data_IF_536407032971
#
_entry.id   IF_536407032971
#
_cell.length_a   1.000
_cell.length_b   1.000
_cell.length_c   1.000
_cell.angle_alpha   90.00
_cell.angle_beta   90.00
_cell.angle_gamma   90.00
#
_symmetry.space_group_name_H-M   'P 1'
#
loop_
_entity.id
_entity.type
_entity.pdbx_description
1 polymer ?
#
# COMPACT_ATOMS: atom_id res chain seq x y z
N UNK A 1 1.83 21.17 -41.66
CA UNK A 1 0.80 21.79 -41.22
C UNK A 1 1.14 21.35 -38.91
N UNK A 2 1.52 21.75 -38.77
CA UNK A 2 2.17 21.73 -36.97
C UNK A 2 0.45 22.30 -36.21
N UNK A 3 -0.05 21.24 -35.32
CA UNK A 3 -1.19 21.35 -34.58
C UNK A 3 -0.63 22.02 -33.24
N UNK A 4 -0.78 22.95 -33.33
CA UNK A 4 -0.42 23.29 -31.87
C UNK A 4 -1.17 22.97 -30.57
N UNK A 5 -0.87 21.82 -29.72
CA UNK A 5 -1.58 21.35 -28.58
C UNK A 5 -1.26 22.42 -27.74
N UNK A 6 -1.63 23.22 -27.61
CA UNK A 6 -1.84 24.23 -26.33
C UNK A 6 -2.68 23.65 -25.15
N UNK A 7 -1.68 23.13 -24.18
CA UNK A 7 -2.12 22.56 -23.03
C UNK A 7 -2.94 23.64 -21.86
N UNK A 8 -3.00 24.40 -22.54
CA UNK A 8 -3.54 26.15 -21.57
C UNK A 8 -4.96 25.92 -21.14
N UNK A 9 -5.50 26.53 -20.02
CA UNK A 9 -6.78 26.38 -19.71
C UNK A 9 -6.93 27.75 -20.99
N UNK A 10 -8.49 26.57 -21.31
CA UNK A 10 -9.05 28.05 -22.39
C UNK A 10 -10.39 29.02 -21.37
N UNK A 11 -10.33 30.02 -21.61
CA UNK A 11 -11.22 31.23 -21.00
C UNK A 11 -12.38 31.00 -21.63
N UNK A 12 -13.73 30.96 -20.92
CA UNK A 12 -14.78 29.86 -20.95
C UNK A 12 -15.91 32.29 -20.53
N UNK A 13 -16.48 32.85 -21.57
CA UNK A 13 -16.84 33.64 -21.04
C UNK A 13 -18.24 33.28 -19.98
N UNK A 14 -18.01 34.65 -19.28
CA UNK A 14 -19.51 34.62 -18.43
C UNK A 14 -20.78 34.41 -18.71
N UNK A 15 -21.30 33.72 -18.87
CA UNK A 15 -22.65 33.27 -18.63
C UNK A 15 -24.04 32.93 -18.81
N UNK A 16 -24.03 33.82 -17.70
CA UNK A 16 -24.64 33.76 -16.13
C UNK A 16 -26.07 34.42 -16.77
N UNK A 17 -26.45 35.23 -17.21
CA UNK A 17 -27.62 35.52 -17.72
C UNK A 17 -28.26 34.66 -18.68
N UNK A 18 -27.77 34.13 -19.79
CA UNK A 18 -28.18 33.28 -20.46
C UNK A 18 -28.64 31.36 -20.16
N UNK A 19 -27.74 31.15 -19.67
CA UNK A 19 -27.34 29.62 -19.31
C UNK A 19 -27.46 29.38 -17.75
N UNK A 20 -27.44 30.21 -17.04
CA UNK A 20 -28.26 29.58 -15.25
C UNK A 20 -29.06 29.24 -15.59
N UNK A 21 -29.30 28.45 -14.96
CA UNK A 21 -30.61 28.05 -14.35
C UNK A 21 -31.69 29.21 -13.55
N UNK A 22 -33.03 28.97 -13.69
CA UNK A 22 -33.70 30.55 -13.74
C UNK A 22 -33.28 31.14 -12.10
N UNK A 23 -33.91 30.00 -10.68
CA UNK A 23 -33.91 30.32 -9.88
C UNK A 23 -31.99 31.16 -9.11
N UNK A 24 -31.65 31.37 -10.30
CA UNK A 24 -30.29 31.64 -9.52
C UNK A 24 -29.69 32.90 -10.97
N UNK A 25 -30.45 32.94 -11.64
CA UNK A 25 -29.92 34.14 -12.61
C UNK A 25 -30.15 35.61 -11.52
N UNK A 26 -30.79 35.66 -10.53
CA UNK A 26 -31.10 37.11 -10.23
C UNK A 26 -30.05 37.36 -8.95
N UNK A 27 -29.18 36.43 -8.62
CA UNK A 27 -28.21 36.06 -7.41
C UNK A 27 -27.16 36.92 -7.44
N UNK A 28 -26.38 37.02 -6.69
CA UNK A 28 -25.29 37.99 -6.39
C UNK A 28 -23.89 37.02 -6.71
N UNK A 29 -23.93 35.85 -6.89
CA UNK A 29 -22.98 34.97 -7.44
C UNK A 29 -21.97 34.87 -8.92
N UNK A 30 -20.87 35.34 -8.81
CA UNK A 30 -19.73 35.95 -9.40
C UNK A 30 -18.64 34.88 -9.40
N UNK A 31 -18.51 33.73 -9.06
CA UNK A 31 -17.39 32.94 -8.78
C UNK A 31 -17.28 32.18 -9.94
N UNK A 32 -18.54 31.80 -10.14
CA UNK A 32 -18.47 30.55 -11.74
C UNK A 32 -19.03 31.30 -12.86
N UNK A 33 -19.16 30.38 -14.17
CA UNK A 33 -19.80 31.36 -15.22
C UNK A 33 -21.16 31.64 -15.35
N UNK A 34 -21.50 29.91 -14.95
CA UNK A 34 -22.98 29.55 -14.92
C UNK A 34 -23.67 28.19 -13.87
N UNK A 35 -24.56 28.76 -13.45
CA UNK A 35 -25.15 27.51 -12.76
C UNK A 35 -26.37 26.57 -13.37
N UNK A 36 -25.43 25.09 -13.59
CA UNK A 36 -26.82 24.45 -14.45
C UNK A 36 -26.98 22.92 -13.23
N UNK A 37 -28.45 22.89 -14.29
CA UNK A 37 -29.20 21.56 -13.29
C UNK A 37 -28.32 20.13 -13.81
N UNK A 38 -28.10 19.38 -13.26
CA UNK A 38 -27.40 17.92 -13.54
C UNK A 38 -28.31 17.00 -12.91
N UNK A 39 -29.26 15.96 -13.30
CA UNK A 39 -30.38 15.38 -12.07
C UNK A 39 -31.38 16.14 -11.36
N UNK A 40 -30.69 15.76 -9.95
CA UNK A 40 -31.48 16.93 -8.65
C UNK A 40 -30.46 17.83 -8.37
N UNK A 41 -29.58 17.81 -8.44
CA UNK A 41 -27.96 18.64 -8.28
C UNK A 41 -28.03 19.69 -8.81
N UNK A 42 -27.40 20.78 -8.15
CA UNK A 42 -26.68 22.38 -9.09
C UNK A 42 -25.43 21.89 -8.65
N UNK A 43 -25.07 22.12 -10.62
CA UNK A 43 -23.53 22.39 -10.65
C UNK A 43 -22.95 23.91 -11.14
N UNK A 44 -22.07 24.29 -10.21
CA UNK A 44 -21.32 25.58 -10.84
C UNK A 44 -20.37 25.16 -11.94
N UNK A 45 -20.38 25.69 -13.31
CA UNK A 45 -19.52 26.36 -14.20
C UNK A 45 -18.49 26.66 -14.23
N UNK A 46 -17.12 26.38 -14.07
CA UNK A 46 -15.81 27.11 -13.92
C UNK A 46 -15.67 27.89 -15.20
N UNK A 47 -15.06 29.14 -14.80
CA UNK A 47 -14.40 30.02 -15.93
C UNK A 47 -13.59 29.65 -16.84
N UNK A 48 -13.00 28.41 -16.62
CA UNK A 48 -11.82 27.50 -17.36
C UNK A 48 -12.39 26.22 -17.46
N UNK A 49 -11.99 25.58 -18.37
CA UNK A 49 -12.15 24.21 -18.88
C UNK A 49 -10.74 23.57 -19.28
N UNK A 50 -10.15 22.66 -18.55
CA UNK A 50 -9.22 21.78 -19.64
C UNK A 50 -9.93 21.40 -21.05
N UNK A 51 -8.63 21.85 -22.10
CA UNK A 51 -9.44 21.41 -23.62
C UNK A 51 -9.51 19.66 -23.36
N UNK A 52 -10.71 19.11 -23.89
CA UNK A 52 -10.79 17.51 -23.60
C UNK A 52 -9.34 17.33 -24.23
N UNK A 53 -8.31 16.67 -23.15
CA UNK A 53 -7.60 15.87 -24.01
C UNK A 53 -8.21 14.39 -24.60
N UNK A 54 -8.46 14.50 -25.72
CA UNK A 54 -8.91 13.54 -27.16
C UNK A 54 -7.67 12.77 -26.35
N UNK A 55 -8.14 11.34 -26.42
CA UNK A 55 -6.82 9.92 -26.28
C UNK A 55 -5.53 9.90 -27.30
N UNK A 56 -5.31 11.19 -28.02
CA UNK A 56 -4.20 11.08 -28.71
C UNK A 56 -3.22 11.00 -28.27
N UNK A 57 -2.69 11.41 -26.86
CA UNK A 57 -1.30 10.76 -26.03
C UNK A 57 -2.00 9.08 -25.79
N UNK A 58 -2.76 8.41 -26.25
CA UNK A 58 -3.39 7.02 -26.05
C UNK A 58 -2.61 6.61 -27.52
N UNK A 59 -3.06 7.46 -28.49
CA UNK A 59 -2.81 6.95 -30.06
C UNK A 59 -1.39 7.43 -30.50
N UNK A 60 -0.49 7.86 -30.21
CA UNK A 60 0.53 8.43 -30.49
C UNK A 60 1.85 7.54 -29.33
N UNK A 61 2.04 6.49 -28.83
CA UNK A 61 2.36 5.77 -27.83
C UNK A 61 3.11 4.77 -29.11
N UNK A 62 4.15 5.35 -29.70
CA UNK A 62 5.29 4.40 -30.39
C UNK A 62 5.38 2.90 -29.41
N UNK A 63 4.97 1.99 -30.56
CA UNK A 63 5.31 0.76 -29.38
C UNK A 63 7.22 0.65 -29.19
N UNK A 64 8.00 1.18 -29.84
CA UNK A 64 9.37 1.27 -29.60
C UNK A 64 9.96 2.61 -29.43
N UNK A 65 8.73 3.19 -28.55
CA UNK A 65 9.61 3.86 -27.27
C UNK A 65 9.75 3.98 -25.68
N UNK A 66 9.77 2.92 -25.63
CA UNK A 66 9.85 2.29 -24.25
C UNK A 66 11.36 2.04 -24.27
N UNK A 67 12.01 2.46 -23.17
CA UNK A 67 13.52 2.04 -22.84
C UNK A 67 13.38 0.78 -21.80
N UNK A 68 13.87 0.21 -22.21
CA UNK A 68 13.96 -1.45 -21.63
C UNK A 68 14.28 -1.12 -19.96
N UNK A 69 14.13 -0.12 -19.32
CA UNK A 69 14.28 0.19 -18.61
C UNK A 69 13.09 0.63 -17.71
N UNK A 70 12.08 1.60 -18.69
CA UNK A 70 10.86 1.43 -18.31
C UNK A 70 10.04 0.13 -18.48
N UNK A 71 10.09 -0.94 -19.69
CA UNK A 71 9.36 -1.95 -19.54
C UNK A 71 9.83 -2.92 -18.16
N UNK A 72 11.04 -3.04 -18.20
CA UNK A 72 11.72 -3.81 -16.63
C UNK A 72 11.02 -3.38 -15.43
N UNK A 73 11.19 -1.86 -15.45
CA UNK A 73 10.64 -1.34 -13.95
C UNK A 73 9.37 -0.32 -14.08
N UNK A 74 8.60 -0.45 -14.71
CA UNK A 74 7.15 0.18 -14.75
C UNK A 74 6.47 -0.39 -13.06
N UNK A 75 5.82 0.43 -12.65
CA UNK A 75 4.86 0.24 -11.99
C UNK A 75 3.58 -0.59 -12.22
N UNK A 76 3.84 -1.72 -12.16
CA UNK A 76 2.71 -2.74 -13.28
C UNK A 76 1.25 -2.63 -11.84
N UNK A 77 0.11 -2.61 -12.98
CA UNK A 77 -1.21 -2.55 -12.03
C UNK A 77 -1.01 -4.03 -10.63
N UNK A 78 -1.44 -3.41 -9.69
CA UNK A 78 -1.47 -4.96 -8.49
C UNK A 78 -2.73 -5.74 -9.63
N UNK A 79 -2.55 -6.97 -9.84
CA UNK A 79 -3.29 -7.98 -10.42
C UNK A 79 -2.59 -9.46 -9.85
N UNK A 80 -3.61 -10.22 -9.47
CA UNK A 80 -3.45 -11.35 -8.73
C UNK A 80 -4.26 -12.63 -9.19
N UNK A 81 -3.96 -13.53 -8.93
CA UNK A 81 -5.00 -14.95 -9.38
C UNK A 81 -6.12 -14.69 -9.17
N UNK A 82 -7.11 -14.38 -8.30
CA UNK A 82 -8.03 -14.33 -7.98
C UNK A 82 -9.09 -13.09 -8.26
N UNK A 83 -8.24 -12.50 -9.42
CA UNK A 83 -9.02 -11.16 -9.98
C UNK A 83 -9.69 -11.41 -11.32
N UNK A 84 -10.64 -11.03 -11.14
CA UNK A 84 -12.14 -10.94 -12.46
C UNK A 84 -11.59 -10.63 -13.62
N UNK A 85 -10.92 -9.53 -13.63
CA UNK A 85 -10.49 -8.50 -14.56
C UNK A 85 -8.96 -8.39 -14.36
N UNK A 86 -8.27 -9.46 -15.65
CA UNK A 86 -6.94 -8.95 -15.81
C UNK A 86 -6.18 -8.60 -17.16
N UNK A 87 -5.31 -7.95 -17.10
CA UNK A 87 -4.74 -7.49 -18.28
C UNK A 87 -4.60 -8.60 -19.04
N UNK A 88 -4.31 -8.70 -20.22
CA UNK A 88 -3.86 -9.87 -21.45
C UNK A 88 -2.85 -10.06 -21.73
N UNK A 89 -2.17 -10.85 -20.98
CA UNK A 89 -0.67 -11.44 -21.42
C UNK A 89 -0.34 -12.36 -21.56
N UNK A 90 1.29 -12.58 -22.21
CA UNK A 90 1.40 -14.38 -22.10
C UNK A 90 1.91 -14.90 -20.66
N UNK A 91 1.32 -16.75 -21.14
CA UNK A 91 1.36 -17.05 -19.76
C UNK A 91 2.81 -17.16 -19.25
N UNK A 92 2.90 -16.51 -17.66
CA UNK A 92 4.13 -16.31 -16.94
C UNK A 92 3.83 -16.88 -14.88
N UNK A 93 4.70 -18.11 -15.00
CA UNK A 93 4.18 -18.48 -13.62
C UNK A 93 4.19 -17.71 -12.23
N UNK A 94 5.74 -16.86 -12.92
CA UNK A 94 6.24 -15.73 -12.31
C UNK A 94 5.61 -14.64 -11.84
N UNK A 95 4.87 -14.62 -13.47
CA UNK A 95 3.83 -12.83 -13.12
C UNK A 95 3.15 -12.64 -12.02
N UNK A 96 3.42 -11.23 -11.56
CA UNK A 96 2.53 -10.62 -10.52
C UNK A 96 1.26 -11.56 -10.31
N UNK A 97 0.49 -11.24 -11.77
CA UNK A 97 -0.77 -11.94 -11.79
C UNK A 97 -1.39 -13.48 -11.45
N UNK A 98 -0.35 -14.18 -11.86
CA UNK A 98 -0.45 -15.46 -11.03
C UNK A 98 0.01 -15.98 -9.65
N UNK A 99 0.12 -14.97 -8.82
CA UNK A 99 0.43 -15.10 -7.77
C UNK A 99 -0.64 -14.89 -6.90
N UNK A 100 -1.22 -15.73 -5.66
CA UNK A 100 -1.88 -15.17 -4.43
C UNK A 100 -2.62 -13.93 -4.68
N UNK A 101 -3.37 -13.35 -4.11
CA UNK A 101 -3.13 -11.86 -3.70
C UNK A 101 -2.72 -12.08 -2.00
N UNK A 102 -1.41 -11.15 -2.04
CA UNK A 102 -0.85 -11.08 -0.81
C UNK A 102 -1.66 -9.74 0.25
N UNK A 103 -2.19 -10.43 1.47
CA UNK A 103 -2.78 -10.16 1.99
C UNK A 103 -2.09 -8.21 2.57
N UNK A 104 -2.85 -7.74 2.60
CA UNK A 104 -2.49 -5.91 2.42
C UNK A 104 -2.01 -5.68 3.89
N UNK A 105 -1.02 -5.43 4.47
CA UNK A 105 -0.60 -4.95 5.47
C UNK A 105 -1.80 -4.58 6.36
N UNK A 106 -2.63 -4.83 7.29
CA UNK A 106 -3.16 -4.67 8.43
C UNK A 106 -2.48 -3.51 8.90
N UNK A 107 -3.36 -2.31 8.83
CA UNK A 107 -2.33 -1.06 9.40
C UNK A 107 -2.82 -1.12 10.80
N UNK A 108 -2.20 -1.54 11.65
CA UNK A 108 -2.58 -2.02 13.35
C UNK A 108 -2.58 -0.05 13.85
N UNK A 109 -4.11 0.19 14.07
CA UNK A 109 -4.69 1.38 14.68
C UNK A 109 -3.81 1.55 16.28
N UNK A 110 -3.32 2.67 16.33
CA UNK A 110 -2.25 2.77 17.65
C UNK A 110 -2.43 2.73 18.81
N UNK A 111 -4.08 2.34 18.81
CA UNK A 111 -4.94 2.29 20.42
C UNK A 111 -5.07 0.14 20.38
N UNK A 112 -4.89 -0.60 19.37
CA UNK A 112 -5.23 -2.00 19.74
C UNK A 112 -3.86 -2.93 20.19
N UNK A 113 -3.93 -3.43 21.01
CA UNK A 113 -2.77 -4.77 21.76
C UNK A 113 -3.54 -5.72 20.80
N UNK A 114 -2.33 -6.22 20.69
CA UNK A 114 -2.38 -7.66 19.81
C UNK A 114 -1.28 -8.34 20.13
N UNK A 115 -2.37 -9.33 21.17
CA UNK A 115 -1.11 -10.30 21.58
C UNK A 115 -0.94 -11.95 20.88
N UNK A 116 -0.15 -11.73 19.73
CA UNK A 116 0.14 -13.11 19.62
C UNK A 116 0.79 -14.34 20.16
N UNK A 117 -0.44 -15.37 20.52
CA UNK A 117 0.03 -16.53 21.30
C UNK A 117 0.50 -17.52 20.25
N UNK A 118 1.95 -17.69 20.35
CA UNK A 118 2.52 -18.81 19.28
C UNK A 118 1.82 -20.10 19.26
N UNK A 119 2.10 -20.90 17.93
CA UNK A 119 1.93 -22.10 17.95
C UNK A 119 2.00 -23.19 18.69
N UNK A 120 1.64 -24.28 19.16
CA UNK A 120 1.74 -25.28 20.25
C UNK A 120 2.76 -26.03 19.75
N UNK A 121 3.09 -26.51 18.44
CA UNK A 121 3.77 -27.06 17.87
C UNK A 121 5.43 -26.90 17.78
N UNK A 122 5.97 -24.83 17.83
CA UNK A 122 6.88 -24.46 17.92
C UNK A 122 7.98 -24.73 19.05
N UNK A 123 9.04 -25.57 19.02
CA UNK A 123 9.60 -25.91 20.09
C UNK A 123 10.78 -24.35 20.08
N UNK A 124 10.01 -23.53 20.41
CA UNK A 124 10.64 -22.12 20.47
C UNK A 124 11.69 -21.94 21.85
N UNK A 125 12.78 -22.19 21.69
CA UNK A 125 14.06 -22.44 22.59
C UNK A 125 13.97 -21.00 23.91
N UNK A 126 13.57 -19.82 23.16
CA UNK A 126 13.61 -18.80 24.29
C UNK A 126 12.41 -18.12 24.02
N UNK A 127 11.67 -18.00 25.62
CA UNK A 127 10.47 -17.81 26.04
C UNK A 127 10.82 -16.07 26.44
N UNK A 128 12.05 -15.57 26.86
CA UNK A 128 11.71 -14.30 26.98
C UNK A 128 13.29 -13.30 26.25
N UNK A 129 12.96 -12.15 26.00
CA UNK A 129 13.53 -11.62 25.13
C UNK A 129 15.08 -11.10 26.38
N UNK A 130 16.30 -11.09 26.72
CA UNK A 130 16.78 -11.39 27.68
C UNK A 130 18.23 -10.82 26.75
N UNK A 131 19.14 -9.84 27.32
CA UNK A 131 20.23 -9.51 27.26
C UNK A 131 21.41 -10.45 27.59
N UNK A 132 21.28 -11.62 28.22
CA UNK A 132 22.03 -12.72 28.47
C UNK A 132 21.63 -13.78 27.53
N UNK A 133 23.05 -15.07 27.37
CA UNK A 133 22.45 -16.58 26.68
C UNK A 133 21.90 -17.14 27.26
N UNK A 134 20.87 -17.32 26.76
CA UNK A 134 19.67 -18.51 27.23
C UNK A 134 20.09 -19.86 26.39
N UNK A 135 20.76 -20.52 27.62
CA UNK A 135 21.19 -21.91 27.36
C UNK A 135 20.01 -22.88 27.63
N UNK A 136 18.84 -23.38 26.65
CA UNK A 136 18.05 -24.47 27.09
C UNK A 136 19.42 -25.41 27.09
N UNK A 137 19.80 -25.39 27.99
CA UNK A 137 20.84 -27.19 28.86
C UNK A 137 20.05 -27.58 29.54
N UNK A 138 20.10 -28.93 29.90
CA UNK A 138 20.06 -29.83 30.99
C UNK A 138 20.67 -29.51 32.29
N UNK A 139 20.64 -28.06 32.50
CA UNK A 139 21.78 -27.86 34.20
C UNK A 139 20.48 -27.92 35.14
N UNK A 140 20.90 -29.43 35.67
CA UNK A 140 20.36 -29.97 36.97
C UNK A 140 19.67 -31.38 36.75
N UNK A 141 19.62 -32.04 35.59
CA UNK A 141 18.95 -33.71 35.36
C UNK A 141 19.86 -34.65 35.47
N UNK A 142 21.37 -34.56 35.94
CA UNK A 142 22.03 -35.66 35.98
C UNK A 142 22.34 -35.69 37.43
N UNK A 143 21.72 -34.85 38.55
CA UNK A 143 22.26 -35.59 39.76
C UNK A 143 20.94 -35.86 40.80
N UNK A 144 20.20 -36.66 40.97
CA UNK A 144 19.02 -36.63 41.82
C UNK A 144 19.20 -36.08 43.17
N UNK A 145 19.84 -35.57 43.35
CA UNK A 145 20.21 -34.90 44.98
C UNK A 145 19.22 -33.47 44.99
N UNK A 146 18.55 -33.62 46.37
CA UNK A 146 17.88 -32.00 46.59
C UNK A 146 18.52 -31.23 47.74
N UNK A 147 19.53 -31.44 47.84
CA UNK A 147 20.78 -30.63 48.73
C UNK A 147 20.74 -29.45 48.41
N UNK A 148 20.63 -28.24 48.71
CA UNK A 148 20.51 -26.84 48.16
C UNK A 148 22.15 -26.64 47.89
N UNK A 149 23.12 -26.61 49.44
CA UNK A 149 24.64 -26.69 49.23
C UNK A 149 25.02 -27.03 48.34
N UNK A 150 24.72 -28.89 48.27
CA UNK A 150 25.58 -29.65 46.73
C UNK A 150 25.08 -29.08 45.34
N UNK A 151 23.99 -28.51 45.26
CA UNK A 151 23.17 -27.55 44.00
C UNK A 151 24.00 -26.68 43.66
N UNK A 152 24.34 -25.51 44.85
CA UNK A 152 24.87 -24.46 44.66
C UNK A 152 26.95 -24.74 44.48
N UNK A 153 27.22 -25.96 45.49
CA UNK A 153 28.94 -25.98 44.84
C UNK A 153 29.01 -26.74 43.54
N UNK A 154 28.07 -27.00 42.46
CA UNK A 154 28.08 -28.18 41.37
C UNK A 154 27.82 -26.70 40.35
N UNK A 155 26.83 -25.70 40.88
CA UNK A 155 26.57 -24.42 39.67
C UNK A 155 27.97 -23.91 39.76
N UNK A 156 28.54 -23.19 40.70
CA UNK A 156 29.93 -23.13 40.87
C UNK A 156 30.99 -23.12 40.07
N UNK A 157 31.24 -25.14 39.99
CA UNK A 157 32.13 -25.32 38.99
C UNK A 157 31.76 -25.84 37.95
N UNK A 158 30.56 -26.05 37.51
CA UNK A 158 29.94 -25.75 35.98
C UNK A 158 30.23 -24.70 35.49
N UNK A 159 30.03 -23.40 36.60
CA UNK A 159 30.67 -22.12 35.74
C UNK A 159 31.96 -21.89 35.42
N UNK A 160 33.18 -22.08 36.35
CA UNK A 160 34.48 -22.32 36.38
C UNK A 160 34.94 -22.70 35.23
N UNK A 161 34.15 -24.14 34.76
CA UNK A 161 34.06 -24.99 33.47
C UNK A 161 33.88 -24.23 32.17
N UNK A 162 32.75 -23.10 31.93
CA UNK A 162 32.30 -22.52 30.89
C UNK A 162 33.47 -21.40 30.56
N UNK A 163 34.14 -21.36 31.38
CA UNK A 163 34.85 -19.97 31.40
C UNK A 163 36.58 -20.22 31.06
N UNK A 164 36.98 -21.72 30.69
CA UNK A 164 37.61 -22.23 30.17
C UNK A 164 37.77 -22.60 28.67
#
# INVERSE_FOLDING_TARGET
MSQNNNRQLQARPNRKTEQTFDFFKNTKVSTCSYIKRKGDDFIAVPFYYKPNQRNLDYLNKSMYSTSTNHDAYNNKRRCFSSMRNKPLSPYDPLAHRSRLADQSLRISFSNVCQVEIGDRNQKMTKHYITQYKNHLGNFGQTTPCSNPQIMAERAKWNHKLKDK
#
